data_IF_944847197786
#
_entry.id   IF_944847197786
#
_cell.length_a   1.000
_cell.length_b   1.000
_cell.length_c   1.000
_cell.angle_alpha   90.00
_cell.angle_beta   90.00
_cell.angle_gamma   90.00
#
_symmetry.space_group_name_H-M   'P 1'
#
loop_
_entity.id
_entity.type
_entity.pdbx_description
1 polymer ?
#
# COMPACT_ATOMS: atom_id res chain seq x y z
N UNK A 1 -22.53 -13.15 -15.87
CA UNK A 1 -21.51 -13.60 -17.14
C UNK A 1 -20.35 -12.98 -16.72
N UNK A 2 -18.94 -13.26 -17.51
CA UNK A 2 -17.82 -12.64 -17.13
C UNK A 2 -17.78 -11.26 -18.30
N UNK A 3 -18.81 -11.27 -18.93
CA UNK A 3 -19.08 -10.38 -20.00
C UNK A 3 -19.77 -9.19 -19.83
N UNK A 4 -19.80 -9.32 -18.43
CA UNK A 4 -20.83 -7.92 -17.97
C UNK A 4 -19.96 -7.09 -17.15
N UNK A 5 -18.50 -7.15 -17.37
CA UNK A 5 -17.62 -6.57 -16.34
C UNK A 5 -16.88 -5.44 -17.03
N UNK A 6 -16.98 -4.26 -16.99
CA UNK A 6 -16.48 -3.51 -18.01
C UNK A 6 -14.68 -2.91 -17.59
N UNK A 7 -14.40 -3.13 -17.24
CA UNK A 7 -12.93 -3.27 -16.46
C UNK A 7 -12.62 -4.30 -15.94
N UNK A 8 -10.73 -4.19 -15.59
CA UNK A 8 -10.50 -5.95 -14.71
C UNK A 8 -9.26 -4.82 -13.55
N UNK A 9 -9.31 -4.48 -12.68
CA UNK A 9 -8.44 -3.93 -11.64
C UNK A 9 -7.29 -4.62 -11.02
N UNK A 10 -6.58 -4.69 -11.14
CA UNK A 10 -5.54 -5.38 -10.37
C UNK A 10 -4.95 -4.38 -9.42
N UNK A 11 -3.93 -5.06 -8.14
CA UNK A 11 -3.11 -4.45 -7.73
C UNK A 11 -1.44 -4.65 -8.41
N UNK A 12 -1.10 -3.30 -8.43
CA UNK A 12 0.17 -3.09 -9.22
C UNK A 12 1.49 -3.22 -8.02
N UNK A 13 1.46 -2.85 -6.74
CA UNK A 13 1.63 -3.18 -6.07
C UNK A 13 2.43 -1.69 -5.19
N UNK A 14 3.54 -1.26 -4.88
CA UNK A 14 4.54 -2.34 -4.67
C UNK A 14 3.83 -3.37 -3.50
N UNK A 15 4.97 -4.80 -3.47
CA UNK A 15 4.62 -5.93 -2.68
C UNK A 15 5.37 -7.28 -3.21
N UNK A 16 5.01 -8.54 -2.76
CA UNK A 16 5.53 -9.67 -2.82
C UNK A 16 5.95 -9.98 -4.33
N UNK A 17 6.87 -10.24 -4.80
CA UNK A 17 7.66 -10.30 -6.17
C UNK A 17 6.09 -11.00 -6.60
N UNK A 18 6.40 -12.76 -6.71
CA UNK A 18 5.61 -13.71 -7.70
C UNK A 18 4.31 -13.04 -7.50
N UNK A 19 3.55 -12.71 -6.03
CA UNK A 19 2.04 -12.48 -5.83
C UNK A 19 2.00 -10.98 -7.09
N UNK A 20 2.38 -10.55 -7.25
CA UNK A 20 2.39 -8.75 -8.80
C UNK A 20 2.21 -9.66 -9.49
N UNK A 21 3.59 -10.55 -10.22
CA UNK A 21 3.23 -10.86 -11.51
C UNK A 21 2.28 -11.86 -11.59
N UNK A 22 1.97 -12.48 -10.98
CA UNK A 22 0.73 -13.45 -11.14
C UNK A 22 -0.31 -12.55 -11.57
N UNK A 23 -0.59 -11.47 -10.34
CA UNK A 23 -2.08 -11.07 -10.29
C UNK A 23 -2.16 -10.17 -11.91
N UNK A 24 -0.94 -9.44 -12.30
CA UNK A 24 -1.16 -8.72 -13.84
C UNK A 24 -1.31 -9.40 -14.58
N UNK A 25 -0.46 -10.98 -14.24
CA UNK A 25 -0.80 -11.99 -15.74
C UNK A 25 -1.94 -12.15 -15.95
N UNK A 26 -2.82 -12.12 -14.79
CA UNK A 26 -4.21 -13.04 -14.56
C UNK A 26 -4.67 -11.52 -15.36
N UNK A 27 -4.78 -10.78 -14.64
CA UNK A 27 -5.86 -9.70 -15.53
C UNK A 27 -5.27 -9.31 -16.72
N UNK A 28 -4.24 -9.26 -16.99
CA UNK A 28 -3.69 -8.95 -18.44
C UNK A 28 -4.57 -10.37 -19.39
N UNK A 29 -4.43 -11.60 -19.03
CA UNK A 29 -5.18 -12.75 -19.83
C UNK A 29 -6.48 -12.26 -19.90
N UNK A 30 -7.51 -12.17 -18.85
CA UNK A 30 -8.74 -12.05 -18.22
C UNK A 30 -8.99 -10.23 -19.06
N UNK A 31 -8.49 -9.08 -19.38
CA UNK A 31 -8.46 -8.10 -20.08
C UNK A 31 -8.57 -7.96 -22.01
N UNK A 32 -7.58 -8.83 -21.79
CA UNK A 32 -7.23 -9.77 -23.26
C UNK A 32 -8.48 -10.29 -24.35
N UNK A 33 -8.77 -11.33 -23.22
CA UNK A 33 -10.00 -11.96 -23.44
C UNK A 33 -11.34 -12.09 -23.31
N UNK A 34 -11.94 -10.98 -22.36
CA UNK A 34 -13.09 -9.99 -22.89
C UNK A 34 -13.28 -8.79 -23.36
N UNK A 35 -11.60 -8.31 -24.19
CA UNK A 35 -11.91 -7.05 -24.65
C UNK A 35 -11.59 -5.56 -24.26
N UNK A 36 -11.66 -5.81 -21.98
CA UNK A 36 -11.75 -4.99 -21.13
C UNK A 36 -10.30 -4.04 -21.04
N UNK A 37 -10.62 -2.93 -20.81
CA UNK A 37 -9.28 -2.41 -20.36
C UNK A 37 -8.79 -2.64 -18.92
N UNK A 38 -7.62 -2.24 -18.34
CA UNK A 38 -7.76 -2.56 -17.00
C UNK A 38 -7.57 -1.38 -16.16
N UNK A 39 -7.16 -1.41 -14.88
CA UNK A 39 -6.69 -0.43 -13.80
C UNK A 39 -5.84 -0.58 -12.89
N UNK A 40 -4.78 -0.11 -13.10
CA UNK A 40 -3.77 -0.62 -12.02
C UNK A 40 -3.77 0.52 -10.77
N UNK A 41 -3.95 -0.53 -9.43
CA UNK A 41 -4.13 0.40 -8.03
C UNK A 41 -2.66 0.28 -7.31
N UNK A 42 -2.30 0.98 -6.61
CA UNK A 42 -0.99 0.68 -5.89
C UNK A 42 -1.22 -0.09 -4.61
N UNK A 43 -1.02 -0.91 -4.42
CA UNK A 43 -1.35 -1.30 -2.94
C UNK A 43 -1.35 -0.84 -1.56
N UNK A 44 -0.33 0.35 -1.41
CA UNK A 44 -0.22 1.58 -0.22
C UNK A 44 -1.99 2.24 -0.44
N UNK A 45 -1.97 2.66 -1.69
CA UNK A 45 -2.89 3.28 -1.87
C UNK A 45 -4.52 2.67 -1.59
N UNK A 46 -4.71 1.61 -1.31
CA UNK A 46 -5.99 0.54 -1.09
C UNK A 46 -5.43 0.23 -0.07
N UNK A 47 -4.23 0.11 0.48
CA UNK A 47 -4.07 -0.06 2.56
C UNK A 47 -4.70 1.00 3.05
N UNK A 48 -4.41 2.60 2.57
CA UNK A 48 -4.55 3.37 2.89
C UNK A 48 -6.26 3.81 2.78
N UNK A 49 -6.91 3.57 1.70
CA UNK A 49 -8.08 3.57 2.16
C UNK A 49 -8.84 2.60 3.12
N UNK A 50 -8.66 1.20 2.76
CA UNK A 50 -9.18 0.10 4.11
C UNK A 50 -8.76 0.62 4.99
N UNK A 51 -7.96 1.38 5.29
CA UNK A 51 -8.07 1.77 6.90
C UNK A 51 -9.00 2.97 7.28
N UNK A 52 -9.00 3.72 6.40
CA UNK A 52 -10.04 4.83 6.62
C UNK A 52 -11.81 4.12 6.19
N UNK A 53 -11.80 3.64 5.78
CA UNK A 53 -13.52 2.96 5.65
C UNK A 53 -13.57 2.25 6.58
N UNK A 54 -12.39 1.18 7.65
CA UNK A 54 -12.76 1.02 8.92
C UNK A 54 -12.89 1.24 9.78
N UNK A 55 -12.61 3.03 10.05
CA UNK A 55 -12.66 3.59 10.64
C UNK A 55 -13.54 4.47 10.72
N UNK A 56 -14.45 5.55 11.99
CA UNK A 56 -15.25 6.54 11.57
C UNK A 56 -14.96 8.01 11.11
N UNK A 57 -13.92 8.14 10.75
CA UNK A 57 -13.56 9.14 10.38
C UNK A 57 -13.16 9.75 9.08
N UNK A 58 -13.99 10.70 8.01
CA UNK A 58 -14.53 10.87 7.20
C UNK A 58 -13.37 11.15 6.11
N UNK A 59 -12.01 11.80 6.96
CA UNK A 59 -10.76 12.38 6.40
C UNK A 59 -9.91 11.56 7.26
N UNK A 60 -8.48 11.28 7.17
CA UNK A 60 -6.94 11.05 7.96
C UNK A 60 -6.33 10.71 7.11
N UNK A 61 -4.93 11.03 7.86
CA UNK A 61 -3.87 10.93 7.05
C UNK A 61 -3.35 9.41 7.92
N UNK A 62 -2.63 8.97 6.88
CA UNK A 62 -2.77 7.39 6.66
C UNK A 62 -1.11 7.31 6.23
N UNK A 63 -0.54 6.72 7.08
CA UNK A 63 0.58 6.37 7.04
C UNK A 63 0.87 4.51 6.59
N UNK A 64 1.62 4.10 5.73
CA UNK A 64 1.21 3.08 5.32
C UNK A 64 2.89 2.19 5.39
N UNK A 65 2.53 1.34 6.15
CA UNK A 65 4.33 0.22 5.93
C UNK A 65 3.72 -1.00 6.39
N UNK A 66 4.74 -1.76 5.17
CA UNK A 66 4.78 -2.84 4.71
C UNK A 66 6.04 -3.60 4.51
N UNK A 67 5.95 -5.11 5.25
CA UNK A 67 7.74 -5.29 5.25
C UNK A 67 8.08 -5.91 3.90
N UNK A 68 9.34 -5.28 3.46
CA UNK A 68 9.01 -5.67 1.51
C UNK A 68 10.57 -7.14 1.71
N UNK A 69 10.98 -6.86 2.98
CA UNK A 69 11.80 -8.33 3.27
C UNK A 69 13.14 -7.51 3.24
N UNK A 70 14.20 -8.69 3.62
CA UNK A 70 15.63 -7.64 3.47
C UNK A 70 15.72 -6.80 4.10
N UNK A 71 15.33 -6.49 5.53
CA UNK A 71 15.31 -5.68 6.67
C UNK A 71 15.15 -3.87 5.65
N UNK A 72 14.14 -4.32 4.76
CA UNK A 72 13.53 -3.16 4.43
C UNK A 72 12.09 -2.86 4.54
N UNK A 73 11.40 -1.65 3.74
CA UNK A 73 10.10 -1.36 4.27
C UNK A 73 9.67 -0.58 3.08
N UNK A 74 8.58 -1.08 2.31
CA UNK A 74 7.42 -0.39 1.38
C UNK A 74 6.51 0.26 2.24
N UNK A 75 6.82 1.77 2.09
CA UNK A 75 6.64 3.27 2.70
C UNK A 75 5.83 4.11 1.84
N UNK A 76 4.44 4.56 2.38
CA UNK A 76 3.99 5.58 1.38
C UNK A 76 2.94 6.31 2.28
N UNK A 77 2.65 8.00 2.23
CA UNK A 77 1.88 8.65 3.08
C UNK A 77 0.56 8.72 2.30
N UNK A 78 -0.44 9.14 2.74
CA UNK A 78 -1.68 9.51 1.84
C UNK A 78 -2.80 10.89 3.14
N UNK A 79 -3.49 11.47 2.50
CA UNK A 79 -4.23 12.03 2.87
C UNK A 79 -5.66 11.51 2.30
N UNK A 80 -6.42 10.32 2.57
CA UNK A 80 -7.43 9.90 2.34
C UNK A 80 -8.64 10.48 3.14
N UNK A 81 -10.12 10.85 1.92
CA UNK A 81 -10.97 11.56 2.14
C UNK A 81 -11.97 10.54 1.79
N UNK A 82 -13.00 9.76 2.72
CA UNK A 82 -14.05 9.94 1.97
C UNK A 82 -15.35 10.57 1.62
N UNK A 83 -15.84 10.62 0.67
CA UNK A 83 -16.27 11.46 -0.48
C UNK A 83 -17.71 11.06 -0.22
N UNK A 84 -18.39 11.47 0.55
CA UNK A 84 -19.77 10.93 -0.15
C UNK A 84 -20.73 11.47 -1.67
N UNK A 85 -20.94 10.72 -2.57
CA UNK A 85 -21.69 10.89 -3.28
C UNK A 85 -22.76 11.55 -3.64
N UNK A 86 -23.04 12.41 -3.63
CA UNK A 86 -24.09 13.20 -4.27
C UNK A 86 -25.32 12.30 -5.46
N UNK A 87 -26.18 11.57 -5.74
CA UNK A 87 -27.08 11.43 -6.29
C UNK A 87 -27.30 11.92 -7.63
N UNK A 88 -27.25 13.19 -7.16
CA UNK A 88 -27.61 14.15 -8.64
C UNK A 88 -26.50 14.83 -9.52
N UNK A 89 -25.15 14.02 -9.66
CA UNK A 89 -23.86 14.17 -10.52
C UNK A 89 -24.20 13.38 -11.62
N UNK A 90 -25.29 12.55 -11.79
CA UNK A 90 -25.19 12.07 -13.68
C UNK A 90 -24.28 10.65 -13.72
N UNK A 91 -23.11 10.75 -13.01
CA UNK A 91 -22.74 9.44 -12.49
C UNK A 91 -22.90 8.25 -12.02
N UNK A 92 -23.71 7.37 -12.06
CA UNK A 92 -24.54 6.18 -11.31
C UNK A 92 -23.12 5.60 -10.88
N UNK A 93 -22.44 6.35 -10.11
CA UNK A 93 -21.49 5.62 -8.82
C UNK A 93 -22.57 5.65 -7.13
N UNK A 94 -22.79 4.37 -6.59
CA UNK A 94 -23.83 4.06 -5.40
C UNK A 94 -22.94 4.18 -4.27
N UNK A 95 -21.58 4.03 -3.95
CA UNK A 95 -20.90 4.26 -3.33
C UNK A 95 -19.86 5.09 -3.36
N UNK A 96 -19.47 5.58 -1.73
CA UNK A 96 -18.45 6.97 -1.26
C UNK A 96 -17.11 6.56 -2.50
N UNK A 97 -16.40 7.62 -2.81
CA UNK A 97 -15.45 7.29 -3.99
C UNK A 97 -14.01 8.32 -2.85
N UNK A 98 -12.88 6.76 -2.65
CA UNK A 98 -11.94 7.62 -1.92
C UNK A 98 -10.97 8.78 -2.47
N UNK A 99 -10.96 9.44 -2.09
CA UNK A 99 -9.80 10.88 -2.61
C UNK A 99 -8.17 10.38 -2.00
N UNK A 100 -7.33 10.17 -2.86
CA UNK A 100 -6.07 9.93 -2.12
C UNK A 100 -5.20 10.40 -2.70
N UNK A 101 -4.59 10.88 -1.57
CA UNK A 101 -3.82 12.47 -1.97
C UNK A 101 -2.40 11.62 -1.43
N UNK A 102 -1.81 11.62 -2.38
CA UNK A 102 -0.13 11.60 -1.82
C UNK A 102 0.72 12.71 -1.18
N UNK A 103 1.18 12.06 0.26
CA UNK A 103 2.06 12.87 0.85
C UNK A 103 3.55 11.93 0.67
N UNK A 104 4.02 10.85 0.78
CA UNK A 104 4.90 10.18 0.25
C UNK A 104 4.17 9.06 -0.55
N UNK A 105 5.16 9.35 -1.75
CA UNK A 105 4.98 8.45 -2.45
C UNK A 105 5.10 7.24 -2.64
N UNK A 106 4.92 6.10 -2.68
CA UNK A 106 5.40 4.72 -2.31
C UNK A 106 7.23 4.42 -2.52
N UNK A 107 7.71 4.16 -1.66
CA UNK A 107 8.98 3.86 -1.98
C UNK A 107 9.72 2.56 -1.23
N UNK A 108 10.70 2.68 -0.63
CA UNK A 108 11.37 1.57 0.33
C UNK A 108 12.21 2.42 1.30
N UNK A 109 11.96 2.15 2.13
CA UNK A 109 13.46 2.72 3.22
C UNK A 109 13.80 1.50 3.97
N UNK A 110 15.28 1.85 4.83
CA UNK A 110 15.60 0.48 5.47
C UNK A 110 15.13 0.76 6.72
N UNK A 111 15.26 -0.48 7.07
CA UNK A 111 14.37 -0.64 8.28
C UNK A 111 15.38 -0.90 9.64
N UNK A 112 16.38 -0.39 9.43
CA UNK A 112 17.25 -0.11 10.63
C UNK A 112 17.44 1.36 11.30
N UNK A 113 17.17 2.21 9.87
CA UNK A 113 17.27 3.59 10.38
C UNK A 113 15.55 4.42 9.54
N UNK A 114 14.65 3.46 9.96
CA UNK A 114 13.11 3.75 9.72
C UNK A 114 13.31 4.94 10.16
N UNK A 115 13.10 5.17 11.77
CA UNK A 115 12.29 6.65 12.20
C UNK A 115 12.94 7.45 11.39
N UNK A 116 14.56 7.43 11.47
CA UNK A 116 15.27 8.70 10.96
C UNK A 116 14.89 8.91 9.39
N UNK A 117 14.72 8.02 8.49
CA UNK A 117 14.68 8.35 7.14
C UNK A 117 13.29 8.63 7.07
N UNK A 118 12.01 8.57 8.09
CA UNK A 118 10.71 8.58 7.70
C UNK A 118 10.72 10.38 7.90
N UNK A 119 11.32 10.65 9.46
CA UNK A 119 11.31 12.16 10.00
C UNK A 119 11.93 12.76 8.62
N UNK A 120 12.98 12.50 7.49
CA UNK A 120 13.65 13.44 6.45
C UNK A 120 12.36 13.28 5.34
N UNK A 121 11.02 12.70 5.33
CA UNK A 121 10.01 12.95 4.32
C UNK A 121 9.08 13.33 4.89
N UNK A 122 8.59 13.72 6.16
CA UNK A 122 7.77 13.99 6.52
C UNK A 122 7.20 15.20 6.47
N UNK A 123 5.75 14.95 6.11
CA UNK A 123 5.26 16.32 5.00
C UNK A 123 5.02 17.71 6.24
N UNK A 124 5.89 18.00 7.18
CA UNK A 124 5.87 18.76 7.96
C UNK A 124 4.77 19.13 8.80
N UNK A 125 4.05 20.38 8.95
CA UNK A 125 3.61 20.98 10.03
C UNK A 125 1.88 20.80 9.67
N UNK A 126 1.89 20.06 8.48
CA UNK A 126 0.33 19.68 8.11
C UNK A 126 -0.74 18.45 8.79
N UNK A 127 0.65 17.74 9.40
CA UNK A 127 -0.01 16.42 9.92
C UNK A 127 0.99 16.52 11.20
N UNK A 128 -0.47 16.23 12.45
CA UNK A 128 0.03 15.98 13.66
C UNK A 128 0.60 14.71 14.17
N UNK A 129 1.61 14.32 14.40
CA UNK A 129 1.85 12.85 14.49
C UNK A 129 0.63 12.28 15.70
N UNK A 130 -0.10 12.19 16.43
CA UNK A 130 -1.30 11.58 17.23
C UNK A 130 -2.57 11.76 16.17
N UNK A 131 -2.58 12.34 14.59
CA UNK A 131 -3.85 12.38 13.98
C UNK A 131 -3.56 11.07 12.83
N UNK A 132 -2.52 10.61 12.91
CA UNK A 132 -2.43 9.29 11.61
C UNK A 132 -2.52 7.77 12.40
N UNK A 133 -3.46 7.74 11.39
CA UNK A 133 -3.68 6.15 11.12
C UNK A 133 -2.52 5.48 10.61
N UNK A 134 -2.27 4.23 11.43
CA UNK A 134 -1.14 3.23 10.64
C UNK A 134 -1.89 2.48 9.97
N UNK A 135 -1.34 1.92 8.89
CA UNK A 135 -1.31 0.82 8.44
C UNK A 135 -0.56 -0.18 7.49
N UNK A 136 -0.76 -1.04 7.05
CA UNK A 136 0.08 -2.16 6.77
C UNK A 136 0.99 -3.31 7.52
N UNK A 137 1.28 -4.33 7.32
CA UNK A 137 1.57 -5.59 8.33
C UNK A 137 2.85 -4.98 8.83
N UNK A 138 3.65 -4.24 8.42
CA UNK A 138 5.12 -3.84 9.02
C UNK A 138 4.82 -3.53 10.40
N UNK A 139 3.93 -2.67 10.57
CA UNK A 139 3.91 -2.34 12.47
C UNK A 139 3.67 -3.27 13.46
N UNK A 140 3.14 -4.59 13.39
CA UNK A 140 2.64 -5.44 14.08
C UNK A 140 4.12 -6.33 13.98
N UNK A 141 4.08 -6.78 13.01
CA UNK A 141 5.57 -7.94 12.60
C UNK A 141 6.74 -7.29 13.03
N UNK A 142 7.26 -6.45 13.24
CA UNK A 142 8.14 -5.33 13.12
C UNK A 142 8.41 -4.64 14.27
N UNK A 143 7.17 -4.78 14.96
CA UNK A 143 7.43 -3.90 15.96
C UNK A 143 7.65 -2.24 16.20
N UNK A 144 7.54 -1.88 14.56
CA UNK A 144 7.40 -0.28 14.67
C UNK A 144 6.62 0.74 15.42
N UNK A 145 5.81 -0.04 16.34
CA UNK A 145 4.89 1.28 16.61
C UNK A 145 5.65 1.46 17.71
N UNK A 146 6.29 0.73 18.68
CA UNK A 146 6.99 0.83 19.96
C UNK A 146 8.43 2.04 19.59
N UNK A 147 8.98 1.61 18.27
CA UNK A 147 10.08 2.57 17.36
C UNK A 147 9.64 4.05 17.30
N UNK A 148 8.36 4.17 16.65
CA UNK A 148 7.64 5.18 16.67
C UNK A 148 7.43 5.91 17.90
N UNK A 149 6.49 5.19 18.85
CA UNK A 149 6.63 6.06 19.92
C UNK A 149 7.72 6.19 20.75
N UNK A 150 8.80 5.63 20.67
CA UNK A 150 10.32 6.12 21.36
C UNK A 150 10.75 7.71 20.59
N UNK A 151 10.39 7.59 19.97
CA UNK A 151 10.66 8.57 18.60
C UNK A 151 10.39 9.97 18.98
N UNK A 152 8.73 9.74 18.47
CA UNK A 152 7.72 11.20 17.94
C UNK A 152 7.13 11.10 19.66
N UNK A 153 7.30 10.62 21.17
CA UNK A 153 6.38 10.78 22.38
C UNK A 153 5.19 10.62 21.87
N UNK A 154 4.55 10.32 20.55
CA UNK A 154 3.03 10.12 20.44
C UNK A 154 2.72 8.75 20.04
N UNK A 155 1.35 8.43 20.76
CA UNK A 155 1.16 6.78 20.12
C UNK A 155 0.41 7.50 18.73
N UNK A 156 0.92 6.63 17.57
CA UNK A 156 -0.46 7.04 16.61
C UNK A 156 -1.39 5.77 16.97
N UNK A 157 -2.67 6.59 16.19
CA UNK A 157 -4.02 5.27 15.98
C UNK A 157 -3.44 4.00 15.78
N UNK A 158 -2.95 2.89 16.15
CA UNK A 158 -2.71 1.45 14.87
C UNK A 158 -3.25 0.83 14.75
N UNK A 159 -2.07 -0.09 13.93
CA UNK A 159 -2.97 -0.59 12.43
C UNK A 159 -3.94 -1.39 13.28
N UNK A 160 -5.39 -1.71 12.43
CA UNK A 160 -5.93 -3.20 12.37
C UNK A 160 -5.79 -4.42 12.75
N UNK A 161 -6.27 -5.20 13.02
CA UNK A 161 -6.28 -6.61 12.97
C UNK A 161 -4.95 -6.93 12.04
N UNK A 162 -4.61 -8.31 12.09
CA UNK A 162 -3.84 -9.08 10.91
C UNK A 162 -4.55 -9.40 9.36
N UNK A 163 -5.90 -9.74 9.71
CA UNK A 163 -6.53 -9.79 8.25
C UNK A 163 -6.55 -8.15 7.18
N UNK A 164 -6.42 -7.16 8.40
CA UNK A 164 -6.49 -5.44 7.39
C UNK A 164 -5.63 -5.08 7.11
N UNK A 165 -4.12 -6.40 7.17
CA UNK A 165 -2.97 -5.72 7.06
C UNK A 165 -2.37 -5.99 5.59
N UNK A 166 -3.24 -6.61 4.85
CA UNK A 166 -2.98 -6.68 3.82
C UNK A 166 -4.32 -6.10 2.91
N UNK A 167 -4.16 -5.90 1.44
CA UNK A 167 -4.74 -5.50 0.57
C UNK A 167 -5.88 -6.34 0.15
N UNK A 168 -7.10 -5.55 0.51
CA UNK A 168 -8.12 -6.60 0.32
C UNK A 168 -8.76 -6.18 -1.60
N UNK A 169 -9.46 -7.39 -2.28
CA UNK A 169 -10.12 -6.93 -3.24
C UNK A 169 -11.68 -6.27 -3.12
N UNK A 170 -12.00 -5.39 -2.62
CA UNK A 170 -12.99 -5.04 -2.22
C UNK A 170 -12.93 -3.23 -1.96
N UNK A 171 -11.84 -2.94 -1.36
CA UNK A 171 -10.82 -1.75 -1.35
C UNK A 171 -10.09 -1.30 -2.49
N UNK A 172 -9.50 -2.48 -3.13
CA UNK A 172 -8.76 -2.24 -4.85
C UNK A 172 -9.99 -1.87 -5.64
N UNK A 173 -11.24 -2.39 -5.72
CA UNK A 173 -12.57 -2.35 -6.40
C UNK A 173 -13.07 -0.76 -6.41
N UNK A 174 -13.26 -0.12 -4.95
CA UNK A 174 -14.04 1.04 -4.73
C UNK A 174 -12.65 2.06 -5.07
N UNK A 175 -11.45 2.10 -5.28
CA UNK A 175 -10.25 2.90 -5.73
C UNK A 175 -10.37 2.75 -7.13
N UNK A 176 -10.59 1.27 -7.94
CA UNK A 176 -10.53 1.10 -9.09
C UNK A 176 -11.60 1.99 -9.76
N UNK A 177 -12.65 1.77 -9.10
CA UNK A 177 -13.83 2.70 -9.84
C UNK A 177 -13.41 4.29 -10.01
N UNK A 178 -12.85 4.39 -8.60
CA UNK A 178 -12.93 5.91 -8.82
C UNK A 178 -12.21 6.70 -10.45
N UNK A 179 -11.00 5.49 -10.48
CA UNK A 179 -9.80 5.68 -11.22
C UNK A 179 -10.37 5.61 -13.07
N UNK A 180 -11.89 4.44 -12.62
CA UNK A 180 -12.98 4.15 -13.81
C UNK A 180 -13.34 5.34 -14.52
N UNK A 181 -14.43 6.37 -13.36
CA UNK A 181 -14.82 7.15 -13.14
C UNK A 181 -14.20 8.64 -14.08
N UNK A 182 -12.57 8.75 -13.49
CA UNK A 182 -11.42 9.63 -13.72
C UNK A 182 -10.98 9.17 -15.39
N UNK A 183 -11.43 8.38 -16.02
CA UNK A 183 -10.65 7.77 -17.32
C UNK A 183 -9.52 7.25 -17.12
N UNK A 184 -8.96 7.08 -15.92
CA UNK A 184 -7.30 6.38 -15.98
C UNK A 184 -7.32 5.12 -16.03
N UNK A 185 -7.75 4.49 -17.40
CA UNK A 185 -7.60 2.66 -17.37
C UNK A 185 -6.18 3.32 -18.72
N UNK A 186 -5.47 1.95 -18.74
CA UNK A 186 -4.39 1.39 -19.61
C UNK A 186 -5.28 -0.44 -20.10
N UNK A 187 -4.65 -0.31 -21.53
CA UNK A 187 -4.45 -1.47 -22.03
C UNK A 187 -4.11 -2.84 -21.83
N UNK A 188 -4.69 -3.68 -22.17
CA UNK A 188 -3.46 -5.01 -21.14
C UNK A 188 -2.60 -5.28 -21.91
N UNK A 189 -1.78 -5.17 -22.22
CA UNK A 189 -0.72 -4.84 -23.04
C UNK A 189 0.56 -4.23 -22.16
N UNK A 190 -0.06 -3.00 -21.81
CA UNK A 190 0.40 -1.96 -20.93
C UNK A 190 0.41 -1.65 -19.52
N UNK A 191 -0.17 -3.49 -18.95
CA UNK A 191 -0.05 -3.40 -17.56
C UNK A 191 1.34 -3.83 -17.39
N UNK A 192 1.76 -3.53 -16.13
CA UNK A 192 2.81 -4.00 -15.33
C UNK A 192 3.29 -3.71 -13.95
N UNK A 193 3.02 -4.65 -12.95
CA UNK A 193 3.99 -4.39 -11.91
C UNK A 193 4.74 -3.31 -11.39
N UNK A 194 4.27 -2.31 -10.53
CA UNK A 194 5.11 -1.33 -10.18
C UNK A 194 6.68 -1.82 -9.04
N UNK A 195 7.39 -1.69 -9.30
CA UNK A 195 8.64 -1.90 -8.93
C UNK A 195 9.07 -0.52 -8.13
N UNK A 196 9.42 -0.69 -7.00
CA UNK A 196 9.63 0.84 -6.23
C UNK A 196 11.73 0.47 -5.67
N UNK A 197 11.88 -1.17 -5.96
CA UNK A 197 12.73 -0.96 -5.44
C UNK A 197 13.52 -1.61 -6.66
N UNK A 198 14.84 -1.10 -6.24
CA UNK A 198 16.00 -0.96 -7.45
C UNK A 198 16.77 -2.85 -7.57
N UNK A 199 17.08 -2.82 -6.62
CA UNK A 199 17.67 -4.44 -6.35
C UNK A 199 16.71 -5.54 -5.23
N UNK A 200 16.05 -6.83 -6.43
CA UNK A 200 15.22 -7.68 -5.77
C UNK A 200 16.18 -8.85 -4.81
N UNK A 201 17.46 -9.09 -4.76
CA UNK A 201 17.88 -9.91 -4.24
C UNK A 201 19.63 -9.44 -3.67
N UNK A 202 19.49 -10.15 -2.15
CA UNK A 202 20.89 -9.91 -2.09
C UNK A 202 21.70 -10.79 -3.04
N UNK A 203 22.92 -10.10 -3.23
CA UNK A 203 23.58 -10.65 -3.60
C UNK A 203 24.36 -11.66 -2.61
N UNK A 204 25.76 -12.38 -3.59
CA UNK A 204 26.16 -13.68 -3.10
C UNK A 204 26.96 -13.92 -1.87
N UNK A 205 27.75 -12.08 -1.49
CA UNK A 205 28.62 -11.96 -0.28
C UNK A 205 27.35 -11.09 0.79
N UNK A 206 26.66 -10.44 0.59
CA UNK A 206 25.48 -10.23 1.62
C UNK A 206 24.68 -11.52 2.27
N UNK A 207 24.51 -12.14 1.03
CA UNK A 207 23.74 -13.51 1.72
C UNK A 207 24.48 -14.30 2.85
N UNK A 208 26.08 -14.23 3.00
CA UNK A 208 27.20 -14.81 3.11
C UNK A 208 27.05 -13.76 4.94
N UNK A 209 27.59 -12.56 4.58
CA UNK A 209 27.62 -11.92 5.88
C UNK A 209 26.70 -11.97 6.32
N UNK A 210 25.20 -12.08 5.83
CA UNK A 210 23.84 -12.36 6.62
C UNK A 210 23.66 -13.68 7.51
N UNK A 211 24.12 -15.00 6.53
CA UNK A 211 24.48 -16.29 7.47
C UNK A 211 25.36 -16.09 8.44
N UNK A 212 26.31 -15.51 8.47
CA UNK A 212 27.51 -15.65 9.39
C UNK A 212 27.02 -14.53 10.69
N UNK A 213 26.38 -13.47 10.15
CA UNK A 213 25.61 -12.42 11.75
C UNK A 213 24.66 -13.34 12.21
N UNK A 214 23.90 -14.36 11.44
CA UNK A 214 23.09 -15.41 12.11
C UNK A 214 23.56 -16.55 13.03
N UNK A 215 24.76 -16.76 12.44
CA UNK A 215 25.02 -18.14 13.21
C UNK A 215 26.05 -17.25 14.56
N UNK A 216 26.80 -15.67 14.48
CA UNK A 216 27.66 -14.92 15.39
C UNK A 216 26.18 -14.80 16.51
N UNK A 217 25.16 -14.86 15.74
CA UNK A 217 23.47 -13.87 17.20
C UNK A 217 22.98 -15.54 17.75
N UNK A 218 23.74 -16.77 17.40
CA UNK A 218 22.64 -17.96 17.96
C UNK A 218 23.35 -18.39 19.09
N UNK A 219 24.23 -18.06 19.58
CA UNK A 219 24.76 -18.44 20.91
C UNK A 219 23.52 -17.92 21.83
N UNK A 220 22.92 -19.09 22.58
CA UNK A 220 22.58 -18.81 23.44
C UNK A 220 23.14 -18.73 24.66
N UNK A 221 23.10 -18.52 25.94
CA UNK A 221 23.61 -18.51 27.14
C UNK A 221 23.28 -19.89 27.34
#
# INVERSE_FOLDING_TARGET
ALDQFDAVAFDAGPGAFTGLRIGCAVAQGLGLALGRPLIAIDAPAALAWQRVRGSSAPAAWVLVASDARIDELYVAMYRIEAVAHDAGSGGGCTFPLPLARPLIAPRVLPRQRFAEALEALWPGREVAAGEVLLAGNAWRRLGLLAEWAAHHGVAPVPAPGEDESYVRADALAELAHRSWCEGAVLAPAEASPRYVRDKIALDRDEQRALRERRTAGGGRP
#
